data_IF_425934474415
#
_entry.id   IF_425934474415
#
_cell.length_a   1.000
_cell.length_b   1.000
_cell.length_c   1.000
_cell.angle_alpha   90.00
_cell.angle_beta   90.00
_cell.angle_gamma   90.00
#
_symmetry.space_group_name_H-M   'P 1'
#
loop_
_entity.id
_entity.type
_entity.pdbx_description
1 polymer ?
#
# COMPACT_ATOMS: atom_id res chain seq x y z
N UNK A 1 -34.52 -41.37 -5.82
CA UNK A 1 -35.08 -40.42 -6.45
C UNK A 1 -34.56 -38.44 -5.77
N UNK A 2 -34.25 -38.33 -6.36
CA UNK A 2 -33.24 -36.84 -6.23
C UNK A 2 -34.11 -36.06 -6.75
N UNK A 3 -34.74 -35.32 -5.60
CA UNK A 3 -35.46 -33.86 -6.44
C UNK A 3 -34.50 -33.23 -7.28
N UNK A 4 -35.60 -32.73 -8.52
CA UNK A 4 -34.73 -31.72 -9.13
C UNK A 4 -34.45 -30.69 -8.90
N UNK A 5 -32.93 -29.84 -8.36
CA UNK A 5 -32.46 -28.69 -8.14
C UNK A 5 -34.01 -27.30 -8.69
N UNK A 6 -33.80 -26.69 -7.80
CA UNK A 6 -35.02 -25.47 -7.95
C UNK A 6 -34.55 -24.43 -9.10
N UNK A 7 -35.11 -23.96 -9.31
CA UNK A 7 -34.80 -22.70 -10.44
C UNK A 7 -33.60 -21.70 -9.45
N UNK A 8 -32.18 -21.58 -9.48
CA UNK A 8 -31.33 -21.03 -8.60
C UNK A 8 -31.53 -19.19 -8.95
N UNK A 9 -31.99 -19.28 -8.03
CA UNK A 9 -32.61 -17.54 -7.33
C UNK A 9 -31.33 -16.58 -8.06
N UNK A 10 -31.49 -15.74 -9.32
CA UNK A 10 -30.40 -15.36 -10.38
C UNK A 10 -29.70 -14.41 -9.12
N UNK A 11 -30.42 -14.16 -8.28
CA UNK A 11 -29.73 -13.02 -7.34
C UNK A 11 -28.56 -14.10 -6.51
N UNK A 12 -28.66 -14.95 -6.51
CA UNK A 12 -27.33 -16.12 -6.04
C UNK A 12 -25.79 -15.79 -7.04
N UNK A 13 -24.74 -15.57 -6.06
CA UNK A 13 -23.71 -15.65 -7.10
C UNK A 13 -23.21 -17.43 -7.07
N UNK A 14 -22.41 -18.05 -8.30
CA UNK A 14 -21.80 -19.14 -8.31
C UNK A 14 -21.34 -19.88 -7.10
N UNK A 15 -20.62 -19.32 -5.94
CA UNK A 15 -19.83 -19.65 -4.63
C UNK A 15 -20.74 -19.32 -3.70
N UNK A 16 -22.16 -19.44 -3.90
CA UNK A 16 -23.92 -19.45 -3.05
C UNK A 16 -23.44 -17.62 -2.29
N UNK A 17 -23.27 -17.03 -2.61
CA UNK A 17 -23.32 -15.92 -1.91
C UNK A 17 -24.43 -14.52 -2.67
N UNK A 18 -24.91 -13.32 -1.88
CA UNK A 18 -26.30 -12.75 -2.67
C UNK A 18 -25.47 -11.80 -3.80
N UNK A 19 -26.11 -11.52 -4.89
CA UNK A 19 -26.05 -10.24 -5.49
C UNK A 19 -25.95 -8.72 -4.50
N UNK A 20 -25.45 -8.18 -4.38
CA UNK A 20 -25.94 -6.89 -4.00
C UNK A 20 -25.86 -6.08 -4.81
N UNK A 21 -26.05 -4.61 -4.39
CA UNK A 21 -25.98 -3.39 -4.83
C UNK A 21 -25.21 -2.69 -3.96
N UNK A 22 -24.75 -1.92 -4.70
CA UNK A 22 -23.39 -1.19 -3.53
C UNK A 22 -22.78 0.51 -4.52
N UNK A 23 -22.71 1.31 -3.54
CA UNK A 23 -22.24 2.74 -4.20
C UNK A 23 -20.67 2.40 -4.30
N UNK A 24 -20.06 3.52 -5.57
CA UNK A 24 -18.64 3.69 -5.13
C UNK A 24 -18.58 5.38 -5.48
N UNK A 25 -17.67 6.08 -4.30
CA UNK A 25 -17.32 7.46 -4.20
C UNK A 25 -16.15 7.26 -4.60
N UNK A 26 -15.57 8.18 -5.05
CA UNK A 26 -13.96 7.81 -5.64
C UNK A 26 -13.33 7.07 -6.86
N UNK A 27 -13.36 7.34 -8.18
CA UNK A 27 -13.41 6.60 -9.16
C UNK A 27 -11.53 6.31 -9.75
N UNK A 28 -10.58 6.96 -9.22
CA UNK A 28 -9.41 6.52 -9.19
C UNK A 28 -8.94 5.26 -9.86
N UNK A 29 -7.90 4.87 -9.95
CA UNK A 29 -6.91 3.62 -10.46
C UNK A 29 -7.69 2.56 -9.29
N UNK A 30 -7.92 2.30 -7.88
CA UNK A 30 -8.29 1.12 -6.90
C UNK A 30 -9.50 1.32 -6.90
N UNK A 31 -10.45 2.42 -7.12
CA UNK A 31 -12.15 2.86 -7.39
C UNK A 31 -12.33 1.95 -8.36
N UNK A 32 -12.22 2.44 -9.47
CA UNK A 32 -12.54 1.99 -10.61
C UNK A 32 -12.51 0.63 -10.93
N UNK A 33 -10.86 0.17 -10.35
CA UNK A 33 -10.97 -1.56 -10.56
C UNK A 33 -11.53 -2.54 -9.76
N UNK A 34 -12.02 -1.93 -8.44
CA UNK A 34 -12.83 -2.19 -7.52
C UNK A 34 -14.45 -2.42 -8.15
N UNK A 35 -15.31 -1.46 -8.79
CA UNK A 35 -16.08 -1.49 -9.15
C UNK A 35 -16.42 -2.45 -10.89
N UNK A 36 -15.05 -2.67 -11.47
CA UNK A 36 -14.78 -3.45 -12.61
C UNK A 36 -15.15 -5.34 -11.78
N UNK A 37 -14.38 -5.43 -10.72
CA UNK A 37 -14.26 -6.23 -10.15
C UNK A 37 -15.66 -7.32 -9.83
N UNK A 38 -16.39 -5.91 -9.04
CA UNK A 38 -17.53 -5.92 -8.27
C UNK A 38 -18.75 -6.55 -9.50
N UNK A 39 -18.50 -5.62 -11.05
CA UNK A 39 -19.40 -5.65 -11.97
C UNK A 39 -19.35 -7.35 -12.69
N UNK A 40 -18.12 -7.63 -12.81
CA UNK A 40 -17.62 -8.84 -13.08
C UNK A 40 -18.25 -10.44 -12.71
N UNK A 41 -18.63 -10.04 -11.02
CA UNK A 41 -19.29 -11.33 -10.25
C UNK A 41 -20.82 -10.69 -10.37
N UNK A 42 -21.24 -9.83 -11.36
CA UNK A 42 -22.56 -9.59 -10.98
C UNK A 42 -23.31 -8.52 -10.17
N UNK A 43 -22.49 -7.61 -9.12
CA UNK A 43 -23.02 -6.93 -8.52
C UNK A 43 -23.44 -5.36 -9.29
N UNK A 44 -24.54 -4.83 -8.51
CA UNK A 44 -25.06 -3.62 -9.16
C UNK A 44 -24.23 -2.67 -8.27
N UNK A 45 -23.71 -1.72 -9.14
CA UNK A 45 -22.58 -0.65 -9.36
C UNK A 45 -23.37 1.14 -9.45
N UNK A 46 -23.50 1.49 -8.43
CA UNK A 46 -23.58 2.86 -8.61
C UNK A 46 -22.41 3.87 -8.34
N UNK A 47 -22.28 4.70 -8.97
CA UNK A 47 -20.90 5.77 -9.09
C UNK A 47 -21.01 6.75 -8.90
N UNK A 48 -20.24 7.38 -8.20
CA UNK A 48 -19.99 8.59 -8.11
C UNK A 48 -18.33 8.98 -8.19
N UNK A 49 -18.02 10.06 -8.78
CA UNK A 49 -16.49 11.21 -8.48
C UNK A 49 -16.85 12.48 -9.18
N UNK A 50 -16.21 13.39 -8.31
CA UNK A 50 -15.77 14.86 -9.08
C UNK A 50 -15.52 15.23 -10.18
N UNK A 51 -14.73 13.91 -11.00
CA UNK A 51 -14.79 14.01 -12.53
C UNK A 51 -16.17 13.38 -12.86
N UNK A 52 -16.45 13.98 -13.71
CA UNK A 52 -17.81 13.30 -14.57
C UNK A 52 -17.06 12.45 -15.94
N UNK A 53 -15.99 12.67 -16.32
CA UNK A 53 -15.34 11.54 -16.81
C UNK A 53 -15.11 10.17 -17.25
N UNK A 54 -14.67 10.18 -15.30
CA UNK A 54 -14.52 8.64 -14.79
C UNK A 54 -15.80 8.31 -14.75
N UNK A 55 -17.14 9.03 -14.30
CA UNK A 55 -18.60 8.62 -14.16
C UNK A 55 -18.89 7.74 -15.03
N UNK A 56 -18.92 8.76 -16.46
CA UNK A 56 -18.96 8.55 -17.73
C UNK A 56 -18.76 6.94 -18.57
N UNK A 57 -17.57 6.97 -17.84
CA UNK A 57 -16.89 6.11 -18.39
C UNK A 57 -16.91 4.69 -17.73
N UNK A 58 -17.07 4.54 -16.52
CA UNK A 58 -17.71 3.17 -15.60
C UNK A 58 -19.11 2.98 -16.41
N UNK A 59 -19.86 4.17 -16.34
CA UNK A 59 -21.18 3.92 -17.00
C UNK A 59 -21.26 3.23 -18.27
N UNK A 60 -20.20 3.61 -19.11
CA UNK A 60 -20.54 3.16 -20.47
C UNK A 60 -19.60 1.52 -20.48
N UNK A 61 -19.21 0.78 -19.03
CA UNK A 61 -18.97 -0.48 -18.79
C UNK A 61 -19.98 -1.12 -18.17
N UNK A 62 -21.08 -0.66 -17.92
CA UNK A 62 -22.23 -1.28 -17.25
C UNK A 62 -22.79 -0.66 -15.71
N UNK A 63 -22.01 0.18 -15.19
CA UNK A 63 -22.43 0.88 -14.18
C UNK A 63 -23.35 1.83 -14.13
N UNK A 64 -24.19 2.52 -13.06
CA UNK A 64 -25.41 3.20 -12.82
C UNK A 64 -24.29 4.51 -12.31
N UNK A 65 -24.32 5.61 -13.33
CA UNK A 65 -23.64 6.92 -13.20
C UNK A 65 -24.93 7.70 -11.67
N UNK A 66 -23.73 8.66 -11.48
CA UNK A 66 -24.67 9.71 -10.18
C UNK A 66 -23.84 10.92 -10.47
N UNK A 67 -25.21 12.00 -10.05
CA UNK A 67 -24.64 13.46 -10.57
C UNK A 67 -24.11 13.86 -9.26
N UNK A 68 -24.44 13.70 -8.19
CA UNK A 68 -24.08 14.07 -6.88
C UNK A 68 -24.29 13.04 -5.91
N UNK A 69 -23.60 12.99 -4.88
CA UNK A 69 -24.19 11.93 -3.50
C UNK A 69 -25.32 11.99 -3.12
N UNK A 70 -26.38 13.05 -3.07
CA UNK A 70 -27.61 13.05 -3.25
C UNK A 70 -28.75 12.02 -3.81
N UNK A 71 -28.13 12.34 -5.70
CA UNK A 71 -28.69 11.31 -6.66
C UNK A 71 -28.13 9.92 -6.29
N UNK A 72 -27.23 9.90 -5.92
CA UNK A 72 -26.46 8.44 -5.54
C UNK A 72 -27.51 7.80 -4.97
N UNK A 73 -27.44 8.17 -3.68
CA UNK A 73 -28.27 7.82 -2.72
C UNK A 73 -30.09 7.66 -2.95
N UNK A 74 -30.04 8.06 -3.91
CA UNK A 74 -31.36 7.81 -4.38
C UNK A 74 -31.81 6.73 -5.44
N UNK A 75 -30.33 6.23 -5.82
CA UNK A 75 -30.40 4.81 -6.80
C UNK A 75 -29.84 4.13 -6.15
N UNK A 76 -29.83 3.83 -4.74
CA UNK A 76 -29.74 2.83 -3.82
C UNK A 76 -31.03 2.35 -2.91
N UNK A 77 -30.83 0.40 -3.09
CA UNK A 77 -32.20 0.35 -2.04
C UNK A 77 -31.84 0.29 -1.15
N UNK A 78 -32.52 0.39 -0.30
CA UNK A 78 -32.21 0.06 2.03
C UNK A 78 -32.37 -1.23 2.09
N UNK A 79 -31.57 -1.36 2.72
CA UNK A 79 -30.25 -0.45 3.59
C UNK A 79 -29.25 -0.46 2.63
N UNK A 80 -28.59 0.51 2.32
CA UNK A 80 -27.65 1.02 1.61
C UNK A 80 -25.92 0.63 1.48
N UNK A 81 -25.20 0.51 1.05
CA UNK A 81 -23.88 0.54 1.31
C UNK A 81 -22.96 1.31 0.44
N UNK A 82 -22.34 2.34 1.16
CA UNK A 82 -21.52 3.05 -0.06
C UNK A 82 -20.31 3.05 0.50
N UNK A 83 -19.40 3.23 -0.70
CA UNK A 83 -17.86 2.62 -0.18
C UNK A 83 -17.05 3.80 -1.01
N UNK A 84 -16.18 4.82 0.19
CA UNK A 84 -15.66 5.68 -0.16
C UNK A 84 -13.70 5.43 -0.55
N UNK A 85 -13.75 5.54 -1.83
CA UNK A 85 -12.05 5.27 -2.30
C UNK A 85 -11.55 6.44 -2.59
N UNK A 86 -11.29 7.15 -1.46
CA UNK A 86 -10.55 8.88 -1.83
C UNK A 86 -9.64 9.13 -0.79
N UNK A 87 -8.41 10.02 -1.11
CA UNK A 87 -7.39 10.55 -0.35
C UNK A 87 -7.46 10.57 1.15
N UNK A 88 -7.18 9.93 2.14
CA UNK A 88 -7.17 10.43 3.53
C UNK A 88 -7.88 12.17 3.90
N UNK A 89 -7.41 12.89 3.14
CA UNK A 89 -7.30 14.16 3.40
C UNK A 89 -8.98 15.24 3.53
N UNK A 90 -9.51 14.36 2.38
CA UNK A 90 -10.93 14.41 2.39
C UNK A 90 -12.11 13.53 2.94
N UNK A 91 -11.31 12.14 3.28
CA UNK A 91 -12.64 11.15 3.64
C UNK A 91 -13.50 11.69 4.78
N UNK A 92 -12.92 12.79 5.88
CA UNK A 92 -14.16 12.76 6.99
C UNK A 92 -14.90 13.94 6.21
N UNK A 93 -14.80 14.87 5.58
CA UNK A 93 -15.58 15.51 5.08
C UNK A 93 -16.57 15.05 4.12
N UNK A 94 -16.46 13.67 3.35
CA UNK A 94 -17.06 13.01 2.48
C UNK A 94 -17.90 12.32 2.92
N UNK A 95 -17.93 11.39 4.35
CA UNK A 95 -18.22 10.61 4.99
C UNK A 95 -19.50 11.80 5.56
N UNK A 96 -19.40 12.64 6.22
CA UNK A 96 -20.79 13.75 7.00
C UNK A 96 -21.38 14.18 5.34
N UNK A 97 -20.84 14.17 4.38
CA UNK A 97 -21.67 14.74 3.16
C UNK A 97 -22.10 13.13 2.64
N UNK A 98 -21.75 12.20 2.91
CA UNK A 98 -22.65 11.39 2.60
C UNK A 98 -23.35 10.34 3.71
N UNK A 99 -23.34 11.03 5.12
CA UNK A 99 -24.40 10.34 6.29
C UNK A 99 -25.29 11.42 6.39
N UNK A 100 -25.48 12.50 5.81
CA UNK A 100 -26.30 13.51 5.37
C UNK A 100 -27.51 13.23 4.63
N UNK A 101 -27.70 11.95 4.18
CA UNK A 101 -28.18 11.49 3.03
C UNK A 101 -28.67 9.97 2.94
N UNK A 102 -27.99 9.14 4.05
CA UNK A 102 -28.48 7.87 4.73
C UNK A 102 -29.11 7.94 5.89
N UNK A 103 -29.74 6.46 5.93
CA UNK A 103 -30.70 6.24 6.99
C UNK A 103 -30.03 5.28 8.07
N UNK A 104 -31.05 5.54 9.25
CA UNK A 104 -30.27 3.82 10.18
C UNK A 104 -30.22 2.70 9.11
N UNK A 105 -29.31 1.82 9.83
CA UNK A 105 -29.14 0.92 9.54
C UNK A 105 -28.32 0.68 7.80
N UNK A 106 -27.84 1.74 7.31
CA UNK A 106 -27.10 1.78 6.36
C UNK A 106 -25.79 1.79 6.45
N UNK A 107 -24.83 1.62 5.56
CA UNK A 107 -23.35 1.35 5.64
C UNK A 107 -22.35 2.26 4.86
N UNK A 108 -21.93 2.86 5.43
CA UNK A 108 -20.25 3.63 5.13
C UNK A 108 -19.01 2.81 5.31
N UNK A 109 -18.56 2.52 4.06
CA UNK A 109 -17.25 1.74 3.69
C UNK A 109 -16.11 3.04 3.64
N UNK A 110 -14.95 2.81 4.38
CA UNK A 110 -13.88 3.85 3.92
C UNK A 110 -12.92 2.70 3.85
N UNK A 111 -12.85 2.68 2.40
CA UNK A 111 -11.53 1.83 1.57
C UNK A 111 -10.60 2.56 1.56
N UNK A 112 -9.92 4.08 2.04
CA UNK A 112 -8.95 4.84 1.50
C UNK A 112 -7.91 4.29 2.57
N UNK A 113 -6.97 4.96 2.52
CA UNK A 113 -5.48 5.32 2.95
C UNK A 113 -5.71 6.16 4.83
N UNK A 114 -6.73 5.77 5.40
CA UNK A 114 -7.29 6.66 6.49
C UNK A 114 -6.34 6.11 7.52
N UNK A 115 -6.19 7.35 8.45
CA UNK A 115 -5.52 6.70 9.90
C UNK A 115 -7.09 6.39 10.79
N UNK A 116 -6.54 4.76 11.58
CA UNK A 116 -7.34 4.46 12.40
C UNK A 116 -8.12 4.89 13.85
N UNK A 117 -7.44 5.76 13.75
CA UNK A 117 -8.30 6.65 15.21
C UNK A 117 -9.03 7.72 14.55
N UNK A 118 -9.40 8.04 13.28
CA UNK A 118 -10.13 9.01 12.81
C UNK A 118 -11.32 7.94 12.47
N UNK A 119 -11.64 6.22 11.98
CA UNK A 119 -11.93 5.56 11.88
C UNK A 119 -12.88 5.41 12.99
N UNK A 120 -12.16 5.07 14.42
CA UNK A 120 -12.95 5.32 15.54
C UNK A 120 -14.21 6.20 15.95
N UNK A 121 -13.09 7.82 16.03
CA UNK A 121 -13.79 8.98 16.05
C UNK A 121 -14.71 8.66 14.72
N UNK A 122 -15.10 8.37 13.66
CA UNK A 122 -16.03 8.91 12.66
C UNK A 122 -16.92 7.63 13.01
N UNK A 123 -17.03 6.42 13.46
CA UNK A 123 -17.84 4.84 14.23
C UNK A 123 -18.68 5.23 14.82
N UNK A 124 -17.53 6.15 15.98
CA UNK A 124 -18.51 7.02 17.60
C UNK A 124 -19.81 8.08 17.23
N UNK A 125 -19.33 8.74 16.12
CA UNK A 125 -20.14 10.24 15.67
C UNK A 125 -20.99 9.90 14.94
N UNK A 126 -21.35 8.48 14.43
CA UNK A 126 -22.10 8.31 13.22
C UNK A 126 -23.14 7.13 13.73
N UNK A 127 -22.87 6.79 15.06
CA UNK A 127 -23.39 5.50 16.21
C UNK A 127 -24.77 6.16 16.67
N UNK A 128 -24.93 7.62 17.26
CA UNK A 128 -26.50 7.70 17.49
C UNK A 128 -27.43 7.87 16.40
N UNK A 129 -27.10 8.45 15.24
CA UNK A 129 -28.07 8.22 13.63
C UNK A 129 -28.02 6.65 13.25
N UNK A 130 -27.81 5.72 13.89
CA UNK A 130 -27.57 3.97 13.93
C UNK A 130 -27.22 3.80 12.01
N UNK A 131 -25.84 4.45 11.33
CA UNK A 131 -25.63 4.34 10.43
C UNK A 131 -24.19 3.40 11.04
N UNK A 132 -23.70 2.56 10.35
CA UNK A 132 -22.50 1.90 10.53
C UNK A 132 -21.86 1.80 9.85
N UNK A 133 -20.09 2.43 10.60
CA UNK A 133 -19.32 2.80 10.04
C UNK A 133 -18.17 1.55 9.59
N UNK A 134 -17.58 1.02 8.71
CA UNK A 134 -16.72 -0.02 8.36
C UNK A 134 -15.39 0.68 7.80
N UNK A 135 -14.21 0.46 8.37
CA UNK A 135 -12.87 0.28 7.39
C UNK A 135 -12.14 -0.55 6.90
N UNK A 136 -11.89 -0.29 5.72
CA UNK A 136 -11.23 -1.37 5.15
C UNK A 136 -10.32 -1.13 4.13
N UNK A 137 -9.09 -1.77 5.29
CA UNK A 137 -7.54 -1.99 4.71
C UNK A 137 -7.04 -2.60 3.24
N UNK A 138 -7.00 -1.76 2.36
CA UNK A 138 -7.27 -2.62 1.00
C UNK A 138 -5.56 -2.28 0.59
N UNK A 139 -5.28 -4.17 0.14
CA UNK A 139 -3.74 -4.33 -0.16
C UNK A 139 -3.78 -5.05 -1.80
N UNK A 140 -2.52 -4.72 -2.96
CA UNK A 140 -3.13 -4.55 -3.72
C UNK A 140 -2.70 -4.17 -5.52
N UNK A 141 -3.03 -2.55 -4.69
CA UNK A 141 -2.19 -1.78 -5.36
C UNK A 141 -3.34 -1.47 -7.14
N UNK A 142 -2.57 -1.37 -7.87
CA UNK A 142 -2.90 -1.34 -9.47
C UNK A 142 -3.12 -2.40 -10.09
N UNK A 143 -2.70 -3.56 -9.23
CA UNK A 143 -2.80 -5.24 -9.76
C UNK A 143 -4.03 -5.79 -9.12
N UNK A 144 -4.80 -5.36 -8.24
CA UNK A 144 -5.90 -5.76 -7.83
C UNK A 144 -7.22 -6.08 -8.85
N UNK A 145 -6.94 -5.27 -10.27
CA UNK A 145 -7.98 -5.49 -10.95
C UNK A 145 -8.27 -7.16 -11.44
N UNK A 146 -6.85 -7.75 -11.79
CA UNK A 146 -7.17 -8.96 -11.90
C UNK A 146 -6.85 -9.80 -10.70
N UNK A 147 -5.76 -9.34 -9.90
CA UNK A 147 -5.45 -10.50 -8.65
C UNK A 147 -6.24 -10.52 -7.59
N UNK A 148 -7.26 -9.67 -7.54
CA UNK A 148 -7.88 -9.43 -6.48
C UNK A 148 -7.18 -8.39 -5.07
N UNK A 149 -8.06 -7.71 -3.96
CA UNK A 149 -7.61 -7.22 -3.27
C UNK A 149 -7.08 -8.40 -1.82
N UNK A 150 -5.98 -7.75 -1.74
CA UNK A 150 -6.32 -8.25 0.31
C UNK A 150 -6.83 -7.47 1.05
N UNK A 151 -8.00 -8.17 1.62
CA UNK A 151 -8.90 -7.07 2.48
C UNK A 151 -8.78 -6.92 4.23
N UNK A 152 -8.57 -6.12 5.07
CA UNK A 152 -8.24 -6.04 6.23
C UNK A 152 -9.44 -5.16 6.83
N UNK A 153 -10.24 -5.67 7.54
CA UNK A 153 -11.89 -5.22 7.90
C UNK A 153 -11.99 -4.95 9.27
N UNK A 154 -12.44 -3.68 9.35
CA UNK A 154 -12.95 -3.34 10.75
C UNK A 154 -14.54 -2.79 10.99
N UNK A 155 -15.58 -3.36 11.75
CA UNK A 155 -16.68 -2.73 12.35
C UNK A 155 -17.35 -3.59 12.66
N UNK A 156 -18.99 -3.28 12.69
CA UNK A 156 -19.71 -4.20 13.15
C UNK A 156 -19.66 -5.26 13.11
N UNK A 157 -20.12 -6.20 13.70
CA UNK A 157 -20.13 -7.57 13.03
C UNK A 157 -21.40 -7.77 12.33
N UNK A 158 -22.65 -7.25 12.84
CA UNK A 158 -23.87 -7.05 11.86
C UNK A 158 -23.27 -5.99 10.61
N UNK A 159 -22.90 -5.38 10.35
CA UNK A 159 -22.66 -4.74 8.38
C UNK A 159 -21.39 -5.30 8.19
N UNK A 160 -20.77 -5.78 8.57
CA UNK A 160 -19.14 -6.52 7.94
C UNK A 160 -19.74 -8.10 7.38
N UNK A 161 -21.23 -9.04 8.58
CA UNK A 161 -21.12 -10.00 7.62
C UNK A 161 -22.60 -9.72 6.50
N UNK A 162 -23.16 -8.78 6.78
CA UNK A 162 -23.82 -8.06 5.74
C UNK A 162 -23.38 -7.82 4.05
N UNK A 163 -22.33 -7.35 4.12
CA UNK A 163 -21.12 -7.09 3.12
C UNK A 163 -20.32 -8.05 2.92
N UNK A 164 -19.81 -9.02 3.18
CA UNK A 164 -19.37 -10.49 3.29
C UNK A 164 -19.18 -11.01 1.52
N UNK A 165 -20.68 -10.83 1.26
CA UNK A 165 -20.41 -11.31 -0.28
C UNK A 165 -19.73 -10.02 -1.36
N UNK A 166 -19.89 -9.35 -0.71
CA UNK A 166 -19.01 -7.60 -1.72
C UNK A 166 -17.31 -8.04 -1.25
N UNK A 167 -17.26 -8.10 0.01
CA UNK A 167 -15.47 -8.41 0.46
C UNK A 167 -14.78 -9.63 -0.80
N UNK A 168 -15.80 -10.86 -0.51
CA UNK A 168 -16.15 -11.91 -1.45
C UNK A 168 -15.10 -11.89 -3.04
N UNK A 169 -15.79 -10.85 -3.36
CA UNK A 169 -16.26 -10.22 -4.81
C UNK A 169 -14.82 -9.71 -4.97
N UNK A 170 -14.32 -8.95 -3.96
CA UNK A 170 -13.14 -8.15 -3.99
C UNK A 170 -11.81 -8.35 -4.07
N UNK A 171 -11.66 -9.72 -2.97
CA UNK A 171 -10.46 -10.57 -2.85
C UNK A 171 -9.81 -11.60 -4.29
N UNK A 172 -8.96 -11.97 -3.71
CA UNK A 172 -8.54 -12.19 -4.66
C UNK A 172 -8.87 -13.92 -4.46
N UNK A 173 -9.76 -14.69 -3.82
CA UNK A 173 -9.96 -15.95 -3.72
C UNK A 173 -9.39 -17.01 -3.15
N UNK A 174 -8.65 -18.22 -3.32
CA UNK A 174 -8.38 -19.04 -2.80
C UNK A 174 -6.37 -19.44 -3.32
N UNK A 175 -7.21 -18.68 -4.87
CA UNK A 175 -5.88 -18.93 -5.68
C UNK A 175 -5.29 -20.22 -5.94
N UNK A 176 -3.89 -20.21 -6.42
CA UNK A 176 -3.19 -21.11 -6.31
C UNK A 176 -2.00 -21.80 -4.74
N UNK A 177 -2.45 -20.76 -3.66
CA UNK A 177 -1.27 -20.91 -3.08
C UNK A 177 -1.97 -21.97 -2.01
N UNK A 178 -0.74 -22.56 -1.67
CA UNK A 178 -1.22 -24.09 -0.91
C UNK A 178 -1.42 -23.75 0.58
N UNK A 179 -2.64 -24.66 0.95
CA UNK A 179 -3.04 -23.93 2.14
C UNK A 179 -1.93 -24.51 3.55
N UNK A 180 -1.88 -23.57 4.37
CA UNK A 180 -1.13 -23.74 5.22
C UNK A 180 -1.40 -24.79 6.38
N UNK A 181 0.02 -25.91 6.46
CA UNK A 181 -0.17 -27.18 6.95
C UNK A 181 -0.66 -27.47 8.46
N UNK A 182 -1.62 -27.64 8.59
CA UNK A 182 -2.30 -27.90 9.84
C UNK A 182 -3.83 -27.65 9.69
N UNK A 183 -4.43 -26.78 8.92
CA UNK A 183 -5.55 -25.86 8.33
C UNK A 183 -6.41 -26.96 7.81
N UNK A 184 -7.84 -27.58 8.27
CA UNK A 184 -8.62 -28.43 7.83
C UNK A 184 -10.25 -28.09 7.79
N UNK A 185 -11.01 -28.54 7.07
CA UNK A 185 -12.28 -27.48 6.58
C UNK A 185 -12.67 -27.37 5.94
N UNK A 186 -13.95 -26.47 5.91
CA UNK A 186 -14.07 -25.31 4.87
C UNK A 186 -12.87 -24.18 4.78
N UNK A 187 -12.75 -23.82 3.80
CA UNK A 187 -11.90 -22.30 3.64
C UNK A 187 -12.71 -21.15 4.64
N UNK A 188 -11.99 -20.53 5.38
CA UNK A 188 -12.38 -19.62 5.80
C UNK A 188 -11.87 -18.22 5.03
N UNK A 189 -12.95 -17.36 5.96
CA UNK A 189 -12.14 -15.91 4.80
C UNK A 189 -10.77 -15.62 4.76
N UNK A 190 -9.80 -15.68 5.29
CA UNK A 190 -8.89 -15.23 5.60
C UNK A 190 -7.68 -15.89 4.30
N UNK A 191 -8.56 -17.29 4.23
CA UNK A 191 -7.65 -18.40 2.75
C UNK A 191 -7.57 -18.13 1.80
N UNK A 192 -9.28 -17.07 1.47
CA UNK A 192 -9.55 -15.87 0.36
C UNK A 192 -9.33 -14.28 0.33
N UNK A 193 -8.58 -14.37 1.17
CA UNK A 193 -7.90 -12.87 1.01
C UNK A 193 -8.72 -11.54 1.59
N UNK A 194 -9.18 -11.75 2.63
CA UNK A 194 -10.41 -11.27 3.32
C UNK A 194 -10.67 -11.12 4.83
N UNK A 195 -10.39 -10.69 5.90
CA UNK A 195 -10.40 -10.93 7.06
C UNK A 195 -11.19 -9.74 8.53
N UNK A 196 -12.10 -10.22 8.93
CA UNK A 196 -13.13 -9.50 9.61
C UNK A 196 -11.97 -8.95 11.37
N UNK A 197 -11.53 -8.11 11.11
CA UNK A 197 -9.96 -7.78 12.39
C UNK A 197 -10.67 -7.54 13.44
N UNK A 198 -11.90 -6.91 14.03
CA UNK A 198 -12.39 -6.64 14.89
C UNK A 198 -13.38 -5.36 14.39
N UNK A 199 -13.84 -4.34 15.74
CA UNK A 199 -13.79 -3.36 15.45
C UNK A 199 -13.73 -2.21 14.55
N UNK A 200 -14.58 -1.21 14.71
CA UNK A 200 -14.34 -0.19 13.48
C UNK A 200 -12.51 0.31 14.10
N UNK A 201 -11.90 0.56 13.03
CA UNK A 201 -10.95 1.08 12.75
C UNK A 201 -9.38 -0.07 13.17
N UNK A 202 -9.75 -1.38 13.19
CA UNK A 202 -9.23 -2.74 13.47
C UNK A 202 -8.30 -3.22 11.96
N UNK A 203 -9.69 -2.84 10.94
CA UNK A 203 -8.82 -2.75 9.69
C UNK A 203 -7.71 -1.75 8.91
N UNK A 204 -8.08 -1.25 8.98
CA UNK A 204 -6.85 0.19 8.90
C UNK A 204 -5.62 0.42 9.81
N UNK A 205 -5.84 -0.45 11.04
CA UNK A 205 -4.60 -0.75 12.59
C UNK A 205 -3.79 -1.48 11.39
N UNK A 206 -4.35 -2.64 11.38
CA UNK A 206 -3.59 -4.14 10.82
C UNK A 206 -3.59 -3.69 9.30
N UNK A 207 -4.00 -2.89 8.36
CA UNK A 207 -3.55 -2.37 7.19
C UNK A 207 -1.84 -1.69 7.51
N UNK A 208 -1.89 -0.49 7.78
CA UNK A 208 -1.38 0.18 8.77
C UNK A 208 0.52 -0.49 9.07
N UNK A 209 0.10 -1.40 9.73
CA UNK A 209 1.04 -2.45 10.13
C UNK A 209 1.82 -3.04 9.01
N UNK A 210 1.09 -3.72 8.34
CA UNK A 210 0.99 -4.50 6.61
C UNK A 210 1.93 -3.49 6.32
N UNK A 211 1.60 -2.15 6.01
CA UNK A 211 2.33 -0.91 5.25
C UNK A 211 3.84 -0.77 5.86
N UNK A 212 3.92 -1.31 7.10
CA UNK A 212 4.99 -0.90 8.15
C UNK A 212 5.98 -2.09 7.68
N UNK A 213 5.31 -2.97 7.47
CA UNK A 213 6.29 -4.40 7.14
C UNK A 213 6.86 -4.44 5.92
N UNK A 214 6.02 -4.06 5.49
CA UNK A 214 6.33 -3.57 3.97
C UNK A 214 7.45 -2.14 3.20
N UNK A 215 7.50 -1.31 4.19
CA UNK A 215 8.72 -0.77 3.91
C UNK A 215 10.32 -1.29 4.62
N UNK A 216 10.01 -2.04 5.72
CA UNK A 216 11.18 -2.84 6.23
C UNK A 216 11.35 -3.82 5.56
N UNK A 217 10.95 -4.55 4.35
CA UNK A 217 11.05 -5.70 3.63
C UNK A 217 12.21 -4.99 2.40
N UNK A 218 11.48 -3.56 1.67
CA UNK A 218 11.72 -2.69 0.96
C UNK A 218 13.01 -2.78 0.97
N UNK A 219 13.04 -1.83 2.12
CA UNK A 219 14.42 -1.07 2.66
C UNK A 219 15.66 -2.15 2.63
N UNK A 220 15.21 -3.57 3.47
CA UNK A 220 16.40 -4.61 3.01
C UNK A 220 16.60 -5.27 1.76
N UNK A 221 15.70 -5.02 1.30
CA UNK A 221 16.10 -5.35 -0.47
C UNK A 221 16.86 -4.53 -1.42
N UNK A 222 16.53 -3.11 -1.39
CA UNK A 222 17.09 -1.89 -1.60
C UNK A 222 18.76 -2.07 -1.33
N UNK A 223 19.04 -2.22 0.22
CA UNK A 223 20.50 -2.03 0.82
C UNK A 223 20.91 -3.47 0.04
N UNK A 224 20.62 -4.40 0.52
CA UNK A 224 21.28 -5.99 -0.13
C UNK A 224 21.75 -5.18 -1.78
N UNK A 225 20.78 -5.33 -2.09
CA UNK A 225 21.04 -5.05 -4.08
C UNK A 225 21.53 -3.81 -4.11
N UNK A 226 21.90 -2.91 -3.48
CA UNK A 226 22.99 -1.74 -3.18
C UNK A 226 24.55 -2.26 -2.89
N UNK A 227 24.66 -2.63 -1.83
CA UNK A 227 25.94 -4.04 -1.38
C UNK A 227 26.00 -4.80 -2.35
N UNK A 228 25.32 -5.08 -3.34
CA UNK A 228 25.68 -6.21 -4.58
C UNK A 228 26.26 -5.30 -5.94
N UNK A 229 25.80 -4.20 -5.75
CA UNK A 229 26.08 -3.42 -7.05
C UNK A 229 27.57 -2.29 -6.78
N UNK A 230 27.51 -2.39 -5.41
CA UNK A 230 29.05 -2.02 -5.26
C UNK A 230 30.04 -3.02 -5.03
N UNK A 231 29.95 -4.18 -5.07
CA UNK A 231 30.51 -5.66 -4.92
C UNK A 231 31.96 -5.29 -5.65
N UNK A 232 32.25 -3.90 -6.81
CA UNK A 232 33.54 -3.61 -7.50
C UNK A 232 34.01 -2.76 -7.18
N UNK A 233 33.92 -2.91 -5.65
CA UNK A 233 34.47 -1.36 -5.14
C UNK A 233 35.97 -1.41 -5.24
N UNK A 234 36.77 -2.42 -4.91
CA UNK A 234 38.03 -2.53 -5.12
C UNK A 234 38.56 -2.54 -6.82
N UNK A 235 37.79 -2.84 -7.69
CA UNK A 235 38.19 -2.19 -9.32
C UNK A 235 38.15 -1.01 -9.57
N UNK A 236 37.82 0.13 -8.53
CA UNK A 236 37.48 1.59 -8.39
C UNK A 236 39.08 2.14 -8.49
N UNK A 237 39.75 3.21 -8.55
CA UNK A 237 40.53 3.97 -8.09
C UNK A 237 40.06 4.67 -6.58
N UNK A 238 41.33 4.26 -5.68
CA UNK A 238 41.35 4.35 -4.80
C UNK A 238 41.53 6.12 -4.51
N UNK A 239 40.41 6.97 -3.60
CA UNK A 239 40.65 8.05 -3.15
C UNK A 239 41.35 7.93 -1.86
N UNK A 240 42.93 8.19 -1.91
CA UNK A 240 43.68 8.89 -0.46
C UNK A 240 43.53 10.17 0.21
N UNK A 241 42.92 9.70 0.89
CA UNK A 241 42.61 10.93 1.50
C UNK A 241 42.41 10.80 3.38
N UNK A 242 42.93 11.87 4.19
CA UNK A 242 43.25 12.12 5.84
C UNK A 242 41.62 11.57 6.33
N UNK A 243 40.64 11.95 5.34
CA UNK A 243 39.18 12.20 5.63
C UNK A 243 38.22 10.97 5.56
N UNK A 244 38.76 10.21 4.52
CA UNK A 244 38.34 9.17 4.22
C UNK A 244 39.19 7.51 4.72
N UNK A 245 38.67 6.59 5.20
CA UNK A 245 38.98 5.56 5.33
C UNK A 245 39.09 4.84 4.14
N UNK A 246 40.37 4.12 3.87
CA UNK A 246 40.51 3.17 3.11
C UNK A 246 39.92 1.92 3.03
N UNK A 247 39.76 1.38 1.97
CA UNK A 247 38.91 0.10 1.57
C UNK A 247 40.06 -0.77 2.16
N UNK A 248 39.91 -1.80 2.60
CA UNK A 248 40.94 -2.63 3.66
C UNK A 248 40.71 -4.18 2.31
N UNK A 249 41.20 -4.85 1.90
CA UNK A 249 41.89 -5.80 1.64
C UNK A 249 40.71 -5.68 0.05
N UNK A 250 41.05 -4.58 -0.94
CA UNK A 250 40.41 -4.47 -1.86
C UNK A 250 40.18 -5.62 -2.93
N UNK A 251 40.88 -6.53 -2.84
CA UNK A 251 41.13 -8.02 -3.78
C UNK A 251 39.59 -8.78 -3.19
N UNK A 252 39.11 -8.51 -2.21
CA UNK A 252 37.87 -9.10 -2.21
C UNK A 252 36.62 -8.58 -2.40
N UNK A 253 36.95 -7.16 -3.06
CA UNK A 253 35.81 -6.26 -3.90
C UNK A 253 35.68 -6.40 -5.02
N UNK A 254 36.06 -7.62 -5.97
CA UNK A 254 36.21 -7.45 -7.44
C UNK A 254 35.20 -7.93 -8.18
N UNK A 255 34.28 -8.01 -7.55
CA UNK A 255 32.84 -8.86 -8.57
C UNK A 255 32.03 -7.73 -9.09
N UNK A 256 32.01 -7.91 -10.47
CA UNK A 256 30.76 -7.65 -11.79
C UNK A 256 29.83 -8.02 -11.19
N UNK A 257 28.49 -7.58 -10.56
CA UNK A 257 27.72 -8.27 -10.13
C UNK A 257 26.12 -8.17 -11.16
N UNK A 258 25.96 -8.90 -12.07
CA UNK A 258 24.48 -8.68 -12.41
C UNK A 258 23.69 -8.48 -11.78
N UNK A 259 23.11 -7.22 -10.94
CA UNK A 259 21.87 -7.42 -10.28
C UNK A 259 20.87 -7.79 -10.85
N UNK A 260 19.75 -7.08 -11.80
CA UNK A 260 19.08 -7.71 -12.14
C UNK A 260 19.07 -9.31 -12.58
N UNK A 261 19.96 -10.03 -12.66
CA UNK A 261 20.17 -11.70 -12.90
C UNK A 261 20.44 -11.68 -10.85
N UNK A 262 21.22 -11.53 -10.39
CA UNK A 262 20.45 -11.90 -8.88
C UNK A 262 19.05 -11.70 -8.57
N UNK A 263 18.17 -10.17 -8.97
CA UNK A 263 17.19 -10.41 -8.68
C UNK A 263 16.09 -11.33 -8.93
N UNK A 264 16.41 -12.00 -10.36
CA UNK A 264 15.69 -12.60 -11.18
C UNK A 264 15.85 -14.30 -10.78
N UNK A 265 17.36 -14.35 -10.07
CA UNK A 265 17.46 -15.99 -9.25
C UNK A 265 17.07 -15.88 -8.13
N UNK A 266 16.72 -14.63 -7.24
CA UNK A 266 16.22 -15.10 -6.17
C UNK A 266 14.26 -15.05 -5.87
N UNK A 267 14.12 -14.78 -6.65
CA UNK A 267 12.69 -14.93 -7.02
C UNK A 267 12.01 -16.22 -7.04
N UNK A 268 12.88 -16.86 -7.60
CA UNK A 268 12.74 -18.37 -8.44
C UNK A 268 12.96 -19.53 -7.25
N UNK A 269 13.11 -19.01 -6.00
CA UNK A 269 12.70 -20.31 -4.98
C UNK A 269 13.86 -19.98 -3.70
N UNK A 270 14.36 -18.70 -3.66
CA UNK A 270 14.92 -18.63 -2.31
C UNK A 270 14.23 -17.88 -1.19
N UNK A 271 14.88 -18.52 -0.13
CA UNK A 271 13.91 -17.68 1.37
C UNK A 271 13.35 -16.25 1.19
N UNK A 272 13.79 -15.67 0.51
CA UNK A 272 13.47 -14.18 0.62
C UNK A 272 12.35 -14.08 -1.15
N UNK A 273 11.98 -15.11 -1.43
CA UNK A 273 10.83 -15.10 -2.89
C UNK A 273 9.92 -13.92 -2.26
N UNK A 274 9.45 -13.38 -2.71
CA UNK A 274 8.33 -12.40 -2.61
C UNK A 274 7.60 -11.74 -3.30
N UNK A 275 6.58 -11.59 -3.92
CA UNK A 275 6.12 -10.31 -4.80
C UNK A 275 6.76 -9.02 -4.89
N UNK A 276 7.01 -8.52 -3.30
CA UNK A 276 7.71 -7.39 -3.40
C UNK A 276 9.33 -7.69 -4.26
N UNK A 277 9.97 -8.54 -4.38
CA UNK A 277 11.28 -9.16 -5.26
C UNK A 277 10.78 -9.07 -6.70
N UNK A 278 9.43 -9.90 -7.15
CA UNK A 278 8.55 -10.06 -8.28
C UNK A 278 9.20 -8.42 -9.46
N UNK A 279 8.43 -7.46 -7.84
CA UNK A 279 7.96 -6.21 -8.94
C UNK A 279 9.66 -5.41 -8.75
N UNK A 280 10.67 -5.92 -7.59
CA UNK A 280 11.88 -5.56 -7.94
C UNK A 280 12.51 -6.02 -9.26
N UNK A 281 12.57 -7.63 -9.18
CA UNK A 281 12.88 -8.02 -10.51
C UNK A 281 12.43 -7.22 -11.89
N UNK A 282 11.68 -7.19 -12.23
CA UNK A 282 10.51 -6.57 -13.47
C UNK A 282 11.20 -4.96 -13.46
N UNK A 283 11.13 -4.20 -12.33
CA UNK A 283 11.85 -2.71 -12.28
C UNK A 283 13.00 -2.58 -13.13
N UNK A 284 14.04 -3.78 -12.55
CA UNK A 284 15.29 -4.24 -13.38
C UNK A 284 15.63 -4.49 -14.73
N UNK A 285 14.85 -5.23 -14.62
CA UNK A 285 14.71 -5.66 -16.02
C UNK A 285 14.32 -4.76 -17.14
N UNK A 286 13.23 -3.71 -16.92
CA UNK A 286 12.88 -2.34 -17.50
C UNK A 286 14.13 -1.49 -17.16
N UNK A 287 14.35 -0.97 -16.29
CA UNK A 287 15.56 0.09 -16.09
C UNK A 287 16.70 -0.46 -15.32
N UNK A 288 17.43 -1.14 -15.67
CA UNK A 288 18.86 -1.66 -15.20
C UNK A 288 19.54 -0.98 -13.92
N UNK A 289 19.96 0.67 -14.73
CA UNK A 289 20.54 1.67 -13.67
C UNK A 289 19.61 2.33 -13.22
N UNK A 290 18.65 2.09 -13.43
CA UNK A 290 17.58 3.04 -12.50
C UNK A 290 17.38 4.78 -13.18
N UNK A 291 18.38 4.73 -14.37
CA UNK A 291 18.51 6.03 -14.84
C UNK A 291 16.87 6.86 -14.29
N UNK A 292 17.27 8.11 -14.35
CA UNK A 292 15.88 8.82 -14.27
C UNK A 292 14.79 8.70 -12.94
N UNK A 293 15.60 8.12 -12.09
CA UNK A 293 14.74 8.04 -10.94
C UNK A 293 15.69 8.54 -9.71
N UNK A 294 14.86 9.82 -9.08
CA UNK A 294 15.82 10.72 -8.18
C UNK A 294 16.31 10.36 -6.76
N UNK A 295 15.89 9.16 -6.48
CA UNK A 295 15.91 8.25 -5.29
C UNK A 295 15.27 9.03 -4.14
N UNK A 296 14.23 9.63 -4.27
CA UNK A 296 13.28 10.39 -3.31
C UNK A 296 12.29 9.87 -3.31
N UNK A 297 11.96 9.10 -1.97
CA UNK A 297 11.26 7.72 -1.28
C UNK A 297 10.06 8.62 -0.59
N UNK A 298 9.04 8.78 -0.96
CA UNK A 298 7.73 9.32 -0.30
C UNK A 298 7.13 8.60 0.93
N UNK A 299 6.60 8.75 2.02
CA UNK A 299 5.79 8.35 2.65
C UNK A 299 4.18 8.74 2.91
N UNK A 300 3.57 7.58 3.11
CA UNK A 300 1.90 7.62 2.81
C UNK A 300 1.48 8.14 4.00
N UNK A 301 1.91 7.82 5.34
CA UNK A 301 1.72 7.68 6.79
C UNK A 301 1.39 6.80 7.27
N UNK A 302 1.28 5.63 6.82
CA UNK A 302 0.84 4.47 7.48
C UNK A 302 2.31 3.48 8.28
N UNK A 303 3.36 3.90 7.74
CA UNK A 303 4.77 3.81 8.26
C UNK A 303 4.77 4.70 9.71
N UNK A 304 4.79 6.15 9.48
CA UNK A 304 4.42 7.00 10.45
C UNK A 304 3.86 6.26 11.73
N UNK A 305 2.55 6.06 11.22
CA UNK A 305 1.17 5.61 12.59
C UNK A 305 1.53 3.99 13.15
N UNK A 306 2.68 3.67 11.96
CA UNK A 306 2.87 1.77 12.82
C UNK A 306 4.29 2.60 13.48
N UNK A 307 5.07 3.51 13.64
CA UNK A 307 6.17 3.26 14.16
C UNK A 307 5.49 4.61 16.18
N UNK A 308 4.62 5.27 15.62
CA UNK A 308 3.62 5.87 17.10
C UNK A 308 2.88 5.01 17.86
N UNK A 309 2.32 3.63 16.78
CA UNK A 309 1.60 2.92 17.42
C UNK A 309 2.50 1.82 18.50
N UNK A 310 3.71 1.35 17.71
CA UNK A 310 4.94 0.52 18.43
C UNK A 310 5.38 1.40 19.99
N UNK A 311 5.65 2.24 19.50
CA UNK A 311 5.96 3.64 21.31
C UNK A 311 4.81 3.76 21.98
N UNK A 312 3.75 4.29 21.60
CA UNK A 312 2.36 4.37 22.26
C UNK A 312 1.79 2.76 23.38
N UNK A 313 2.15 1.58 22.35
CA UNK A 313 2.16 0.73 23.07
C UNK A 313 3.45 -0.50 24.01
N UNK A 314 4.49 0.48 24.20
CA UNK A 314 5.79 -0.40 24.23
C UNK A 314 6.61 -1.10 23.99
N UNK A 315 5.95 -1.48 22.17
CA UNK A 315 6.90 -2.12 21.75
C UNK A 315 7.81 -2.03 20.64
N UNK A 316 9.27 -2.90 20.93
CA UNK A 316 10.51 -2.35 20.22
C UNK A 316 10.09 -2.71 18.67
N UNK A 317 10.62 -1.56 17.92
CA UNK A 317 10.16 -1.54 16.21
C UNK A 317 11.45 -1.09 15.85
N UNK A 318 12.67 -1.31 15.80
CA UNK A 318 13.90 -0.96 15.63
C UNK A 318 14.33 -0.76 13.70
N UNK A 319 13.61 -1.92 13.31
CA UNK A 319 13.87 -2.20 11.55
C UNK A 319 12.48 -1.55 10.83
N UNK A 320 11.55 -1.36 11.35
CA UNK A 320 10.53 -0.56 10.36
C UNK A 320 10.70 1.31 11.12
N UNK A 321 11.41 1.43 12.14
CA UNK A 321 11.44 3.08 12.17
C UNK A 321 12.75 3.09 11.49
N UNK A 322 14.00 2.18 11.03
CA UNK A 322 14.92 3.09 10.33
C UNK A 322 14.78 2.78 9.15
N UNK A 323 13.44 2.11 8.08
CA UNK A 323 13.41 2.14 7.25
C UNK A 323 12.18 3.33 6.75
N UNK A 324 11.78 3.59 7.80
CA UNK A 324 10.82 4.86 7.73
C UNK A 324 11.55 6.51 7.77
N UNK A 325 13.02 6.18 8.79
CA UNK A 325 13.61 7.06 8.38
C UNK A 325 14.32 7.80 7.44
N UNK A 326 14.54 6.39 6.91
CA UNK A 326 15.85 6.43 5.79
C UNK A 326 14.72 6.88 4.55
N UNK A 327 13.49 7.03 4.76
CA UNK A 327 12.85 8.04 3.56
C UNK A 327 12.55 9.57 3.55
N UNK A 328 12.69 9.52 4.99
CA UNK A 328 13.10 10.93 5.18
C UNK A 328 14.50 11.67 4.76
N UNK A 329 15.32 10.66 5.07
CA UNK A 329 16.83 10.96 4.87
C UNK A 329 16.89 11.21 3.46
N UNK A 330 16.17 10.30 2.53
CA UNK A 330 16.24 10.17 1.28
C UNK A 330 15.57 11.40 0.70
N UNK A 331 14.67 12.29 1.28
CA UNK A 331 14.55 13.62 0.70
C UNK A 331 15.27 15.06 1.54
N UNK A 332 16.09 14.66 1.70
CA UNK A 332 17.26 15.74 2.61
C UNK A 332 16.62 16.18 3.73
N UNK A 333 15.47 15.84 4.53
CA UNK A 333 14.88 16.44 5.16
C UNK A 333 15.98 15.86 6.64
N UNK A 334 17.14 15.03 6.53
CA UNK A 334 18.13 15.30 7.47
C UNK A 334 19.92 16.00 7.30
N UNK A 335 19.29 17.63 6.35
CA UNK A 335 20.57 18.09 5.44
C UNK A 335 20.99 18.80 6.77
N UNK A 336 20.26 19.77 7.94
CA UNK A 336 20.62 20.65 8.31
C UNK A 336 21.64 19.69 9.47
N UNK A 337 21.50 18.13 9.71
CA UNK A 337 21.99 17.79 10.84
C UNK A 337 23.82 17.10 10.39
N UNK A 338 23.63 16.73 9.01
CA UNK A 338 24.26 17.17 8.25
C UNK A 338 25.59 17.67 8.40
N UNK A 339 25.10 18.92 7.79
CA UNK A 339 25.76 20.31 7.87
C UNK A 339 26.72 20.73 9.07
N UNK A 340 25.62 20.13 10.74
CA UNK A 340 26.28 20.77 11.64
C UNK A 340 27.63 19.40 12.52
N UNK A 341 26.99 17.82 11.60
CA UNK A 341 28.39 17.22 11.64
C UNK A 341 29.38 17.62 10.82
N UNK A 342 29.37 18.22 9.82
CA UNK A 342 30.67 18.69 9.36
C UNK A 342 31.57 19.86 9.52
N UNK A 343 30.27 21.05 10.51
CA UNK A 343 30.92 21.59 11.00
C UNK A 343 31.43 21.79 12.47
N UNK A 344 31.05 20.61 12.93
CA UNK A 344 32.04 20.13 13.87
C UNK A 344 33.30 19.33 13.79
N UNK A 345 33.33 18.76 12.60
CA UNK A 345 34.34 18.03 12.32
C UNK A 345 35.62 19.00 11.82
N UNK A 346 34.94 20.30 10.98
CA UNK A 346 35.85 21.27 11.01
C UNK A 346 36.13 21.72 11.85
N UNK A 347 35.68 22.71 13.36
CA UNK A 347 35.97 23.30 14.41
C UNK A 347 37.01 22.16 15.44
N UNK A 348 36.76 21.01 15.56
CA UNK A 348 37.62 20.35 16.28
C UNK A 348 38.60 19.36 15.83
N UNK A 349 38.96 19.41 14.76
CA UNK A 349 39.93 18.27 13.87
C UNK A 349 40.34 19.24 12.52
N UNK A 350 39.73 20.12 12.23
CA UNK A 350 40.54 21.22 11.40
C UNK A 350 39.76 20.37 9.95
N UNK A 351 39.51 19.18 9.99
CA UNK A 351 38.66 18.22 9.06
C UNK A 351 37.32 18.96 8.02
N UNK A 352 38.22 19.24 6.70
CA UNK A 352 36.91 20.12 5.71
C UNK A 352 36.48 19.08 4.92
N UNK A 353 35.20 19.67 4.48
CA UNK A 353 34.56 18.55 3.38
C UNK A 353 35.34 18.21 2.25
N UNK A 354 35.22 17.41 1.64
CA UNK A 354 35.65 16.80 0.46
C UNK A 354 34.75 17.66 -0.73
N UNK A 355 35.04 18.64 -2.13
CA UNK A 355 34.19 18.77 -2.73
C UNK A 355 33.57 17.56 -3.32
N UNK A 356 32.06 18.21 -3.57
CA UNK A 356 30.97 17.09 -4.54
C UNK A 356 31.74 16.65 -5.61
N UNK A 357 31.41 15.60 -5.81
CA UNK A 357 32.17 14.99 -6.97
C UNK A 357 32.20 15.29 -8.30
N UNK A 358 31.04 16.48 -8.65
CA UNK A 358 30.54 17.44 -9.57
C UNK A 358 31.61 18.27 -10.18
N UNK A 359 32.40 18.67 -9.40
CA UNK A 359 34.27 19.26 -9.45
C UNK A 359 35.34 18.28 -9.99
N UNK A 360 35.83 17.63 -10.59
CA UNK A 360 36.55 16.84 -11.22
C UNK A 360 37.04 17.63 -12.94
N UNK A 361 36.42 18.86 -13.22
CA UNK A 361 37.02 19.63 -14.05
C UNK A 361 38.56 19.86 -14.22
N UNK A 362 39.33 19.01 -14.85
CA UNK A 362 40.47 19.63 -15.09
C UNK A 362 41.35 20.62 -15.31
N UNK A 363 41.60 21.69 -13.70
CA UNK A 363 42.19 22.77 -13.68
C UNK A 363 43.58 22.66 -13.70
N UNK A 364 44.02 23.01 -14.68
CA UNK A 364 45.80 23.28 -14.89
C UNK A 364 46.79 23.57 -13.93
N UNK A 365 47.88 22.63 -14.06
CA UNK A 365 48.83 23.63 -13.72
C UNK A 365 49.02 25.02 -14.22
N UNK A 366 48.91 25.62 -12.32
CA UNK A 366 50.09 26.77 -12.87
C UNK A 366 51.46 26.72 -11.81
N UNK A 367 52.46 26.57 -12.24
CA UNK A 367 53.65 26.75 -11.60
C UNK A 367 53.20 28.42 -11.48
N UNK A 368 54.70 28.97 -10.36
CA UNK A 368 55.13 30.04 -9.83
C UNK A 368 54.65 30.87 -8.37
N UNK A 369 55.62 31.09 -7.58
CA UNK A 369 55.74 31.63 -6.94
C UNK A 369 55.91 31.15 -5.52
#
# INVERSE_FOLDING_TARGET
MNAPAGPSDPRRLSDGGWLMQIAMVGLGRMGANIVRRLMRDGHECVVYDVDPGAVTALAAEGATGAASIADLASKLDAPRTVWLMVPAGITGQLVDQVAAVLDAGDVIIDGGNSNYRDDVRRAEALAPSGIHYVDAGTSGGVFGLERGYCLMVGGPDEAVSRIEPILRSIAPGPGDIERTPGRTGELSPEERGYLHCGPSGSGHFVKMVHNGIEYGIMAALAEGLNILKNADAGLRPEEHSAEIAPLEEPEFYRFTIDTPAVAELWRRGSVISSWLLDLTAAALVENPTLDGLAGRVSDSGEGRWTVKAAVDTGVPAPVLAAALFERFASREDDRYANQLLSAMRLQFGGHRELPSGDVLETGGRSADA
#
